data_IF_161229800426
#
_entry.id   IF_161229800426
#
_cell.length_a   1.000
_cell.length_b   1.000
_cell.length_c   1.000
_cell.angle_alpha   90.00
_cell.angle_beta   90.00
_cell.angle_gamma   90.00
#
_symmetry.space_group_name_H-M   'P 1'
#
loop_
_entity.id
_entity.type
_entity.pdbx_description
1 polymer ?
#
# COMPACT_ATOMS: atom_id res chain seq x y z
N UNK A 1 1.40 17.40 -0.93
CA UNK A 1 2.28 16.80 0.34
C UNK A 1 3.98 16.29 -0.14
N UNK A 2 4.69 16.53 0.98
CA UNK A 2 6.00 15.68 0.04
C UNK A 2 6.23 14.36 0.78
N UNK A 3 6.45 13.56 0.14
CA UNK A 3 6.79 12.30 0.91
C UNK A 3 8.34 11.37 0.63
N UNK A 4 8.72 10.97 1.01
CA UNK A 4 9.89 10.25 1.14
C UNK A 4 10.51 8.87 1.68
N UNK A 5 10.89 8.27 0.20
CA UNK A 5 10.92 6.49 0.75
C UNK A 5 12.33 6.62 0.75
N UNK A 6 12.78 5.20 1.37
CA UNK A 6 14.28 5.09 2.09
C UNK A 6 14.61 3.56 0.91
N UNK A 7 15.42 3.23 0.30
CA UNK A 7 15.18 1.89 -0.03
C UNK A 7 16.90 1.37 0.11
N UNK A 8 17.12 0.60 0.65
CA UNK A 8 18.42 -0.01 0.87
C UNK A 8 19.05 -1.24 -0.30
N UNK A 9 20.22 -0.79 -0.94
CA UNK A 9 20.46 -1.41 -2.17
C UNK A 9 21.97 -2.02 -2.09
N UNK A 10 21.81 -3.79 -1.73
CA UNK A 10 22.66 -4.32 -0.88
C UNK A 10 24.20 -4.22 -2.73
N UNK A 11 25.37 -3.99 -1.88
CA UNK A 11 26.69 -4.22 -2.54
C UNK A 11 27.18 -2.52 -2.42
N UNK A 12 28.38 -2.28 -2.91
CA UNK A 12 29.18 -1.40 -3.46
C UNK A 12 29.05 -0.23 -4.13
N UNK A 13 29.29 0.97 -4.38
CA UNK A 13 28.36 1.85 -5.25
C UNK A 13 28.38 1.01 -7.16
N UNK A 14 29.76 0.67 -7.31
CA UNK A 14 30.22 -0.25 -8.70
C UNK A 14 28.80 -0.98 -8.83
N UNK A 15 28.53 -1.81 -8.49
CA UNK A 15 27.46 -2.91 -8.15
C UNK A 15 26.25 -2.04 -7.75
N UNK A 16 25.94 -1.32 -7.21
CA UNK A 16 24.44 -0.36 -7.27
C UNK A 16 24.43 0.14 -8.93
N UNK A 17 25.31 0.49 -9.34
CA UNK A 17 25.22 1.63 -10.48
C UNK A 17 24.80 0.31 -11.93
N UNK A 18 25.56 -0.66 -11.64
CA UNK A 18 25.50 -1.80 -12.74
C UNK A 18 24.04 -2.59 -12.54
N UNK A 19 23.60 -3.19 -11.92
CA UNK A 19 22.54 -3.71 -11.13
C UNK A 19 21.04 -2.92 -11.09
N UNK A 20 21.65 -1.54 -10.77
CA UNK A 20 20.47 -0.46 -10.48
C UNK A 20 20.11 0.56 -10.96
N UNK A 21 20.91 0.71 -11.97
CA UNK A 21 21.35 2.04 -13.11
C UNK A 21 19.90 3.15 -13.04
N UNK A 22 18.85 2.41 -13.75
CA UNK A 22 17.58 2.98 -13.37
C UNK A 22 17.04 4.01 -11.79
N UNK A 23 17.88 3.55 -10.82
CA UNK A 23 17.81 3.96 -9.64
C UNK A 23 19.17 5.04 -9.10
N UNK A 24 19.87 5.27 -9.92
CA UNK A 24 21.29 6.08 -9.75
C UNK A 24 21.57 6.94 -10.83
N UNK A 25 21.10 6.83 -12.07
CA UNK A 25 21.15 7.69 -13.39
C UNK A 25 19.94 8.72 -13.34
N UNK A 26 20.98 9.62 -13.21
CA UNK A 26 20.49 11.32 -13.29
C UNK A 26 18.84 11.71 -14.16
N UNK A 27 18.98 10.96 -15.62
CA UNK A 27 17.58 10.60 -16.36
C UNK A 27 16.72 10.50 -15.83
N UNK A 28 16.65 9.16 -14.93
CA UNK A 28 15.66 8.39 -14.70
C UNK A 28 14.43 9.05 -13.99
N UNK A 29 13.49 9.27 -14.54
CA UNK A 29 12.03 10.08 -14.45
C UNK A 29 11.34 9.32 -13.17
N UNK A 30 11.64 8.76 -12.32
CA UNK A 30 11.06 7.58 -11.06
C UNK A 30 9.47 8.44 -11.19
N UNK A 31 8.42 8.29 -11.90
CA UNK A 31 6.93 8.80 -11.74
C UNK A 31 6.04 8.11 -11.39
N UNK A 32 5.79 8.34 -9.76
CA UNK A 32 4.59 7.67 -9.04
C UNK A 32 3.51 7.61 -9.78
N UNK A 33 3.52 6.43 -10.61
CA UNK A 33 2.79 5.78 -11.55
C UNK A 33 1.20 5.82 -10.90
N UNK A 34 0.64 6.71 -9.98
CA UNK A 34 -0.65 6.92 -9.51
C UNK A 34 -1.81 7.28 -10.53
N UNK A 35 -1.23 7.92 -11.34
CA UNK A 35 -2.02 8.73 -12.57
C UNK A 35 -2.38 8.14 -14.04
N UNK A 36 -1.25 7.51 -14.18
CA UNK A 36 -1.30 7.09 -15.61
C UNK A 36 -1.54 5.12 -15.33
N UNK A 37 -2.06 5.00 -16.60
CA UNK A 37 -2.53 3.31 -16.48
C UNK A 37 -1.04 2.84 -16.52
N UNK A 38 -0.51 1.25 -16.26
CA UNK A 38 0.25 0.57 -17.11
C UNK A 38 -0.03 0.43 -18.49
N UNK A 39 0.85 0.46 -19.30
CA UNK A 39 0.71 0.48 -21.08
C UNK A 39 0.13 -1.38 -21.40
N UNK A 40 -0.87 -1.53 -21.29
CA UNK A 40 -1.84 -2.90 -21.84
C UNK A 40 -1.40 -3.52 -23.31
N UNK A 41 -0.64 -4.78 -23.35
CA UNK A 41 -0.16 -5.41 -24.61
C UNK A 41 -1.81 -5.41 -25.41
N UNK A 42 -1.79 -5.75 -27.04
CA UNK A 42 -3.03 -6.31 -27.12
C UNK A 42 -3.05 -8.15 -26.81
N UNK A 43 -4.16 -8.33 -26.25
CA UNK A 43 -4.27 -10.21 -25.57
C UNK A 43 -4.23 -9.92 -23.66
N UNK A 44 -3.32 -8.68 -23.18
CA UNK A 44 -3.51 -8.96 -21.88
C UNK A 44 -4.70 -8.40 -21.63
N UNK A 45 -5.00 -9.27 -20.51
CA UNK A 45 -6.33 -8.59 -19.22
C UNK A 45 -6.30 -7.78 -18.39
N UNK A 46 -6.87 -6.79 -18.06
CA UNK A 46 -6.35 -5.85 -16.98
C UNK A 46 -7.66 -5.49 -16.15
N UNK A 47 -7.33 -5.78 -14.90
CA UNK A 47 -8.26 -5.48 -14.12
C UNK A 47 -6.99 -4.63 -12.58
N UNK A 48 -7.64 -3.70 -12.95
CA UNK A 48 -6.83 -2.55 -12.02
C UNK A 48 -7.83 -2.02 -10.89
N UNK A 49 -7.64 -2.52 -9.71
CA UNK A 49 -8.39 -2.60 -8.40
C UNK A 49 -7.49 -1.49 -7.72
N UNK A 50 -7.91 -0.03 -7.70
CA UNK A 50 -7.58 0.91 -6.55
C UNK A 50 -8.03 1.14 -5.80
N UNK A 51 -7.34 1.43 -4.10
CA UNK A 51 -8.51 1.50 -3.37
C UNK A 51 -7.56 2.33 -2.33
N UNK A 52 -8.22 3.48 -2.32
CA UNK A 52 -8.09 4.54 -1.73
C UNK A 52 -8.58 4.46 0.08
N UNK A 53 -7.81 4.67 1.01
CA UNK A 53 -8.00 4.76 2.49
C UNK A 53 -7.70 6.27 2.46
N UNK A 54 -9.24 7.35 2.59
CA UNK A 54 -9.61 8.49 2.82
C UNK A 54 -9.52 9.34 4.12
N UNK A 55 -10.23 8.51 4.97
CA UNK A 55 -10.41 9.35 6.50
C UNK A 55 -11.48 8.28 7.18
N UNK A 56 -11.11 8.58 8.11
CA UNK A 56 -11.95 7.71 9.23
C UNK A 56 -12.34 8.68 10.85
N UNK A 57 -13.49 7.81 11.56
CA UNK A 57 -13.38 8.54 12.80
C UNK A 57 -13.82 7.80 13.96
N UNK A 58 -13.08 8.07 14.79
CA UNK A 58 -12.87 6.94 16.10
C UNK A 58 -13.25 7.58 17.35
N UNK A 59 -14.62 6.83 17.58
CA UNK A 59 -14.72 7.46 19.30
C UNK A 59 -13.73 6.82 20.31
N UNK A 60 -13.25 7.95 21.53
CA UNK A 60 -12.38 7.99 22.47
C UNK A 60 -12.76 6.72 23.53
N UNK A 61 -14.50 6.46 23.56
CA UNK A 61 -14.95 6.21 24.16
C UNK A 61 -14.68 6.66 25.99
N UNK A 62 -14.39 5.73 27.21
CA UNK A 62 -14.64 5.98 28.53
C UNK A 62 -12.38 6.86 28.51
N UNK A 63 -11.96 6.43 27.54
CA UNK A 63 -10.32 7.10 27.65
C UNK A 63 -10.42 8.58 27.60
N UNK A 64 -9.02 9.23 28.02
CA UNK A 64 -8.86 10.91 27.82
C UNK A 64 -8.25 11.11 26.97
N UNK A 65 -7.77 10.33 26.06
CA UNK A 65 -7.06 10.53 24.63
C UNK A 65 -7.68 9.96 23.51
N UNK A 66 -7.61 10.14 22.38
CA UNK A 66 -8.18 9.43 21.39
C UNK A 66 -7.25 8.44 21.08
N UNK A 67 -7.72 7.13 20.18
CA UNK A 67 -7.03 6.16 20.10
C UNK A 67 -5.67 6.13 18.65
N UNK A 68 -4.62 6.00 19.00
CA UNK A 68 -3.73 5.93 17.42
C UNK A 68 -4.12 4.51 16.79
N UNK A 69 -4.97 4.74 15.22
CA UNK A 69 -5.46 3.91 14.80
C UNK A 69 -4.24 3.95 13.74
N UNK A 70 -4.49 2.28 13.27
CA UNK A 70 -3.45 1.81 12.65
C UNK A 70 -5.36 0.93 11.70
N UNK A 71 -4.58 0.67 10.09
CA UNK A 71 -5.77 0.54 9.27
C UNK A 71 -4.92 -0.59 8.80
N UNK A 72 -4.94 -1.82 8.64
CA UNK A 72 -4.89 -3.25 7.78
C UNK A 72 -5.63 -3.61 7.00
N UNK A 73 -5.43 -3.45 5.94
CA UNK A 73 -5.87 -3.97 4.59
C UNK A 73 -5.72 -5.26 3.98
N UNK A 74 -6.16 -6.03 3.92
CA UNK A 74 -5.58 -7.79 3.08
C UNK A 74 -6.86 -7.85 2.21
N UNK A 75 -6.75 -8.88 1.32
CA UNK A 75 -7.63 -9.75 0.05
C UNK A 75 -7.56 -10.85 0.33
N UNK A 76 -8.78 -11.45 0.97
CA UNK A 76 -9.53 -12.76 1.22
C UNK A 76 -10.44 -13.16 0.14
N UNK A 77 -9.99 -14.96 0.18
CA UNK A 77 -11.03 -15.45 -0.77
C UNK A 77 -12.76 -15.38 0.00
N UNK A 78 -13.42 -16.62 -0.58
CA UNK A 78 -14.65 -16.66 0.42
C UNK A 78 -14.76 -17.75 1.54
N UNK A 79 -13.80 -18.45 1.62
CA UNK A 79 -13.31 -19.64 2.36
C UNK A 79 -12.38 -19.08 3.57
N UNK A 80 -12.29 -17.20 3.29
CA UNK A 80 -10.97 -16.12 4.61
C UNK A 80 -9.69 -16.50 4.62
N UNK A 81 -8.95 -17.59 3.06
CA UNK A 81 -7.80 -17.64 3.48
C UNK A 81 -7.02 -16.32 2.77
N UNK A 82 -6.21 -16.17 3.03
CA UNK A 82 -5.28 -14.73 2.52
C UNK A 82 -4.64 -14.78 1.33
N UNK A 83 -5.08 -14.19 0.27
CA UNK A 83 -4.34 -13.75 -1.15
C UNK A 83 -2.94 -13.01 -0.61
N UNK A 84 -2.21 -14.32 -1.12
CA UNK A 84 -0.90 -13.64 -0.88
C UNK A 84 -0.21 -12.80 -1.59
N UNK A 85 0.64 -11.46 -1.44
CA UNK A 85 1.08 -10.45 -2.29
C UNK A 85 -0.43 -9.50 -3.15
N UNK A 86 -1.47 -9.66 -3.13
CA UNK A 86 -2.08 -9.03 -3.50
C UNK A 86 -2.18 -7.92 -3.45
N UNK A 87 -1.60 -6.76 -2.94
CA UNK A 87 -1.71 -5.37 -2.57
C UNK A 87 -0.21 -4.72 -3.32
N UNK A 88 -0.46 -3.56 -3.82
CA UNK A 88 0.80 -3.03 -4.30
C UNK A 88 1.09 -1.45 -3.89
N UNK A 89 1.50 -1.27 -3.15
CA UNK A 89 1.54 0.26 -2.49
C UNK A 89 2.11 1.51 -3.02
N UNK A 90 2.66 1.08 -4.14
CA UNK A 90 3.50 1.89 -4.71
C UNK A 90 4.08 0.99 -6.39
N UNK A 91 3.94 1.82 -7.16
CA UNK A 91 4.93 1.38 -8.08
C UNK A 91 6.54 0.88 -7.86
N UNK A 92 7.30 -0.38 -8.51
CA UNK A 92 8.61 -0.78 -8.42
C UNK A 92 8.33 -1.45 -7.09
N UNK A 93 6.99 -1.77 -5.90
CA UNK A 93 7.40 -2.72 -5.18
C UNK A 93 6.64 -4.04 -5.44
N UNK A 94 7.28 -4.76 -5.00
CA UNK A 94 7.03 -5.97 -4.92
C UNK A 94 5.23 -6.01 -3.90
N UNK A 95 4.58 -7.29 -4.68
CA UNK A 95 2.72 -6.92 -3.97
C UNK A 95 3.25 -8.02 -2.25
N UNK A 96 2.95 -7.14 -1.49
CA UNK A 96 2.38 -7.80 -0.46
C UNK A 96 1.22 -8.14 0.06
N UNK A 97 0.96 -8.56 0.97
CA UNK A 97 -0.68 -9.70 1.49
C UNK A 97 -1.18 -8.78 2.45
N UNK A 98 -0.46 -8.15 2.93
CA UNK A 98 -1.17 -6.93 3.56
C UNK A 98 -0.68 -5.52 4.13
N UNK A 99 -0.91 -4.68 3.77
CA UNK A 99 -1.42 -2.88 3.69
C UNK A 99 -1.52 -2.66 4.76
N UNK A 100 -0.18 -1.55 5.87
CA UNK A 100 -0.56 -1.20 6.91
C UNK A 100 -0.48 0.50 6.73
N UNK A 101 -2.01 1.16 7.14
CA UNK A 101 -2.07 2.55 7.09
C UNK A 101 -0.91 3.33 8.33
N UNK A 102 -0.54 4.77 7.43
CA UNK A 102 0.29 5.25 8.86
C UNK A 102 -0.65 5.10 9.83
N UNK A 103 -0.30 5.82 11.16
CA UNK A 103 -0.61 5.81 12.63
C UNK A 103 -0.67 7.35 12.85
N UNK A 104 -1.98 7.92 12.93
CA UNK A 104 -1.96 9.70 12.96
C UNK A 104 -1.86 9.37 14.93
N UNK A 105 -0.68 10.23 15.65
CA UNK A 105 -0.78 10.10 16.67
C UNK A 105 -2.22 11.16 17.47
N UNK A 106 -2.79 10.64 18.35
CA UNK A 106 -4.33 10.93 19.11
C UNK A 106 -5.02 12.07 18.23
N UNK A 107 -5.25 11.52 17.00
CA UNK A 107 -6.32 12.21 15.97
C UNK A 107 -7.10 11.48 15.50
N UNK A 108 -8.48 12.50 16.09
CA UNK A 108 -9.89 11.60 16.09
C UNK A 108 -10.55 10.85 14.90
N UNK A 109 -9.87 12.40 13.64
CA UNK A 109 -10.12 11.86 12.84
C UNK A 109 -9.07 11.88 11.62
N UNK A 110 -8.36 10.91 11.78
CA UNK A 110 -7.30 10.57 10.44
C UNK A 110 -7.89 10.81 9.15
N UNK A 111 -6.88 11.32 8.30
CA UNK A 111 -7.05 11.96 6.77
C UNK A 111 -6.15 10.96 6.59
N UNK A 112 -6.10 9.61 5.70
CA UNK A 112 -5.00 9.45 5.24
C UNK A 112 -4.70 9.47 4.06
N UNK A 113 -5.50 9.85 3.02
CA UNK A 113 -5.34 9.99 1.46
C UNK A 113 -4.43 8.85 0.88
N UNK A 114 -4.66 7.83 1.87
CA UNK A 114 -3.44 6.59 1.30
C UNK A 114 -4.09 5.65 0.05
N UNK A 115 -3.43 5.54 -1.18
CA UNK A 115 -4.03 4.67 -2.57
C UNK A 115 -3.34 3.43 -3.10
N UNK A 116 -3.66 2.62 -2.79
CA UNK A 116 -3.12 1.11 -3.17
C UNK A 116 -3.58 0.57 -4.20
N UNK A 117 -2.67 -0.17 -5.29
CA UNK A 117 -3.02 -1.03 -6.57
C UNK A 117 -3.37 -2.37 -5.52
N UNK A 118 -4.97 -3.48 -5.88
CA UNK A 118 -5.13 -4.56 -5.04
C UNK A 118 -4.93 -5.68 -6.72
N UNK A 119 -4.30 -6.27 -6.95
CA UNK A 119 -4.31 -7.18 -7.96
C UNK A 119 -4.98 -8.21 -7.58
N UNK A 120 -5.72 -8.92 -8.25
CA UNK A 120 -6.88 -10.24 -8.30
C UNK A 120 -6.92 -10.62 -9.79
N UNK A 121 -6.94 -11.64 -9.98
CA UNK A 121 -7.36 -12.66 -11.24
C UNK A 121 -8.80 -12.61 -11.36
N UNK A 122 -8.87 -12.19 -12.60
CA UNK A 122 -10.55 -11.71 -12.81
C UNK A 122 -11.50 -12.65 -12.44
N UNK A 123 -11.14 -13.98 -12.77
CA UNK A 123 -11.80 -15.12 -12.70
C UNK A 123 -12.48 -15.23 -10.74
N UNK A 124 -11.24 -14.28 -9.99
CA UNK A 124 -11.46 -14.54 -8.49
C UNK A 124 -12.15 -13.40 -8.00
N UNK A 125 -12.20 -12.20 -8.96
CA UNK A 125 -12.85 -11.08 -8.36
C UNK A 125 -13.96 -11.06 -7.82
N UNK A 126 -14.52 -11.80 -7.89
CA UNK A 126 -16.26 -12.00 -7.55
C UNK A 126 -16.26 -13.00 -6.15
N UNK A 127 -15.13 -14.07 -5.55
CA UNK A 127 -14.87 -14.78 -5.02
C UNK A 127 -14.13 -13.85 -3.85
N UNK A 128 -13.74 -13.06 -3.94
CA UNK A 128 -12.33 -12.11 -3.14
C UNK A 128 -13.27 -10.95 -2.55
N UNK A 129 -12.86 -10.60 -1.27
CA UNK A 129 -13.28 -9.54 -1.10
C UNK A 129 -11.94 -8.66 0.20
N UNK A 130 -12.12 -7.39 0.64
CA UNK A 130 -11.41 -6.94 1.21
C UNK A 130 -11.54 -6.61 2.46
N UNK A 131 -10.51 -7.10 3.57
CA UNK A 131 -11.02 -6.98 4.77
C UNK A 131 -9.83 -6.09 5.62
N UNK A 132 -10.73 -5.01 6.07
CA UNK A 132 -10.24 -4.01 6.67
C UNK A 132 -10.54 -4.47 8.23
N UNK A 133 -9.07 -4.36 9.34
CA UNK A 133 -9.02 -4.34 10.65
C UNK A 133 -8.25 -3.03 11.48
N UNK A 134 -8.91 -2.62 12.49
CA UNK A 134 -8.81 -1.41 12.98
C UNK A 134 -8.20 -1.56 14.46
N UNK A 135 -6.46 -1.02 14.79
CA UNK A 135 -6.18 -1.79 15.59
C UNK A 135 -5.90 -0.51 16.33
N UNK A 136 -5.51 -0.86 17.73
CA UNK A 136 -4.37 0.51 18.67
C UNK A 136 -3.34 0.24 18.69
N UNK A 137 -2.30 1.62 18.31
CA UNK A 137 -1.20 1.09 18.08
C UNK A 137 -0.53 1.63 19.92
N UNK A 138 0.32 1.49 20.36
CA UNK A 138 0.74 2.03 21.49
C UNK A 138 2.18 3.04 20.72
N UNK A 139 1.97 4.16 21.90
CA UNK A 139 3.40 5.13 20.91
C UNK A 139 4.38 4.06 21.80
N UNK A 140 5.07 3.50 22.45
CA UNK A 140 5.48 3.07 22.95
C UNK A 140 6.45 1.64 21.94
N UNK A 141 5.60 1.15 21.35
CA UNK A 141 5.76 0.32 20.32
C UNK A 141 7.21 1.16 19.08
#
# INVERSE_FOLDING_TARGET
>A
GLWVSLKLLPGDLAQVQKDFSHLVDRSTAVARKMGFPEIILPGEVRNDIYVTLIQGEFDKGKKKTPKNVEVTMSVHDEDGNLQEKAIHPGAGYEGVSEYKSVVYYQVKQPCWYETVKVAIAIEEVSRCHLRFTFRHRSSQE
#
